data_IF_227944805985
#
_entry.id   IF_227944805985
#
_cell.length_a   1.000
_cell.length_b   1.000
_cell.length_c   1.000
_cell.angle_alpha   90.00
_cell.angle_beta   90.00
_cell.angle_gamma   90.00
#
_symmetry.space_group_name_H-M   'P 1'
#
loop_
_entity.id
_entity.type
_entity.pdbx_description
1 polymer ?
#
# COMPACT_ATOMS: atom_id res chain seq x y z
N UNK A 1 8.89 -2.85 -13.66
CA UNK A 1 8.05 -2.66 -13.07
C UNK A 1 6.65 -2.35 -12.66
N UNK A 2 5.30 -2.39 -13.03
CA UNK A 2 4.00 -1.92 -13.91
C UNK A 2 3.78 -1.17 -12.40
N UNK A 3 2.86 0.35 -12.69
CA UNK A 3 2.95 1.38 -11.76
C UNK A 3 1.76 0.67 -11.37
N UNK A 4 0.66 1.66 -10.32
CA UNK A 4 0.10 1.12 -9.43
C UNK A 4 -1.22 1.81 -10.36
N UNK A 5 -0.76 3.25 -10.76
CA UNK A 5 -1.33 4.58 -11.73
C UNK A 5 -1.94 3.72 -12.44
N UNK A 6 -1.43 2.87 -13.17
CA UNK A 6 -2.36 2.42 -14.62
C UNK A 6 -3.08 1.32 -14.30
N UNK A 7 -3.14 0.67 -13.29
CA UNK A 7 -4.00 -0.31 -12.75
C UNK A 7 -5.39 0.20 -12.52
N UNK A 8 -4.98 1.74 -12.24
CA UNK A 8 -6.39 2.13 -11.36
C UNK A 8 -6.85 3.54 -13.17
N UNK A 9 -5.93 3.84 -13.65
CA UNK A 9 -6.56 4.10 -14.73
C UNK A 9 -7.38 3.65 -16.25
N UNK A 10 -6.64 2.13 -15.71
CA UNK A 10 -7.46 1.25 -17.04
C UNK A 10 -9.29 0.86 -15.97
N UNK A 11 -9.30 1.11 -15.18
CA UNK A 11 -10.68 1.09 -14.46
C UNK A 11 -12.18 1.63 -15.62
N UNK A 12 -12.86 0.61 -15.85
CA UNK A 12 -14.39 0.66 -16.23
C UNK A 12 -15.07 0.80 -15.30
N UNK A 13 -16.35 1.55 -15.77
CA UNK A 13 -17.40 1.31 -14.46
C UNK A 13 -18.33 0.13 -14.43
N UNK A 14 -18.30 -0.19 -15.60
CA UNK A 14 -19.54 -1.91 -15.48
C UNK A 14 -17.76 -2.75 -14.91
N UNK A 15 -16.74 -2.55 -14.84
CA UNK A 15 -15.89 -3.23 -13.67
C UNK A 15 -15.91 -3.70 -12.70
N UNK A 16 -16.64 -5.00 -12.34
CA UNK A 16 -16.27 -5.17 -10.59
C UNK A 16 -15.41 -6.16 -10.62
N UNK A 17 -14.46 -6.43 -9.36
CA UNK A 17 -14.15 -7.63 -8.83
C UNK A 17 -14.08 -8.50 -7.64
N UNK A 18 -15.50 -9.30 -7.85
CA UNK A 18 -16.25 -9.26 -6.58
C UNK A 18 -15.58 -10.90 -6.37
N UNK A 19 -14.55 -11.37 -6.46
CA UNK A 19 -13.70 -12.33 -5.36
C UNK A 19 -12.57 -11.86 -4.92
N UNK A 20 -12.05 -10.06 -5.49
CA UNK A 20 -11.13 -9.80 -5.04
C UNK A 20 -10.86 -9.32 -3.28
N UNK A 21 -10.35 -10.27 -2.65
CA UNK A 21 -9.81 -10.01 -1.41
C UNK A 21 -8.60 -9.64 -1.29
N UNK A 22 -7.62 -9.59 -1.64
CA UNK A 22 -6.20 -8.96 -1.61
C UNK A 22 -6.18 -8.42 -2.77
N UNK A 23 -5.24 -7.43 -3.02
CA UNK A 23 -4.36 -6.92 -3.55
C UNK A 23 -3.10 -5.88 -3.29
N UNK A 24 -1.84 -6.32 -4.14
CA UNK A 24 -0.69 -5.31 -4.13
C UNK A 24 -0.07 -4.93 -5.07
N UNK A 25 0.07 -3.38 -5.13
CA UNK A 25 0.63 -3.06 -6.31
C UNK A 25 2.00 -2.16 -5.81
N UNK A 26 2.36 -2.31 -6.84
CA UNK A 26 3.83 -1.02 -6.47
C UNK A 26 3.62 0.19 -7.00
N UNK A 27 3.93 1.50 -6.32
CA UNK A 27 3.54 2.85 -6.82
C UNK A 27 4.96 3.60 -7.05
N UNK A 28 5.28 4.11 -7.87
CA UNK A 28 7.00 5.06 -7.97
C UNK A 28 6.32 6.10 -7.19
N UNK A 29 5.30 6.71 -7.09
CA UNK A 29 5.08 7.96 -6.11
C UNK A 29 4.95 7.70 -5.05
N UNK A 30 4.82 6.99 -4.22
CA UNK A 30 5.46 6.43 -2.70
C UNK A 30 6.64 6.71 -2.60
N UNK A 31 7.26 7.88 -2.41
CA UNK A 31 8.72 8.00 -2.36
C UNK A 31 8.93 9.21 -1.82
N UNK A 32 9.88 9.69 -0.22
CA UNK A 32 10.04 11.05 0.23
C UNK A 32 10.09 11.92 -1.25
N UNK A 33 10.53 12.04 -1.60
CA UNK A 33 10.74 12.94 -2.89
C UNK A 33 9.65 13.55 -3.76
N UNK A 34 8.39 12.53 -3.93
CA UNK A 34 7.30 12.94 -4.71
C UNK A 34 6.49 14.01 -3.71
N UNK A 35 5.93 15.06 -4.65
CA UNK A 35 4.76 16.03 -3.99
C UNK A 35 3.45 15.06 -3.32
N UNK A 36 3.54 15.78 -2.37
CA UNK A 36 1.99 14.99 -1.43
C UNK A 36 0.89 14.93 -2.15
N UNK A 37 0.58 16.39 -2.75
CA UNK A 37 -0.52 15.86 -3.72
C UNK A 37 -0.79 14.86 -4.67
N UNK A 38 0.73 14.24 -5.27
CA UNK A 38 0.24 13.43 -6.41
C UNK A 38 -0.08 11.87 -5.63
N UNK A 39 0.62 11.55 -4.40
CA UNK A 39 0.12 10.57 -3.43
C UNK A 39 -0.78 10.67 -2.95
N UNK A 40 -1.32 11.85 -2.26
CA UNK A 40 -2.87 11.75 -2.14
C UNK A 40 -3.89 11.51 -3.82
N UNK A 41 -3.38 12.34 -4.21
CA UNK A 41 -4.39 11.75 -5.62
C UNK A 41 -4.36 10.27 -6.20
N UNK A 42 -3.04 9.64 -5.78
CA UNK A 42 -3.24 8.04 -6.36
C UNK A 42 -4.32 7.43 -5.46
N UNK A 43 -4.01 7.87 -4.01
CA UNK A 43 -4.64 7.10 -2.79
C UNK A 43 -5.88 7.70 -3.32
N UNK A 44 -6.26 8.15 -3.74
CA UNK A 44 -7.92 8.40 -3.74
C UNK A 44 -8.22 7.90 -4.98
N UNK A 45 -7.78 7.54 -6.24
CA UNK A 45 -7.75 6.86 -7.41
C UNK A 45 -8.01 4.96 -6.71
N UNK A 46 -7.41 4.66 -5.58
CA UNK A 46 -7.10 3.51 -5.03
C UNK A 46 -8.39 3.06 -4.08
N UNK A 47 -8.61 4.25 -3.42
CA UNK A 47 -10.19 3.70 -2.77
C UNK A 47 -11.40 3.86 -3.63
N UNK A 48 -11.01 4.92 -5.04
CA UNK A 48 -12.42 4.40 -6.03
C UNK A 48 -12.51 3.30 -6.71
N UNK A 49 -11.21 2.34 -6.77
CA UNK A 49 -10.98 1.71 -7.57
C UNK A 49 -11.23 -0.12 -6.14
N UNK A 50 -10.71 0.42 -4.89
CA UNK A 50 -11.54 -0.43 -4.25
C UNK A 50 -12.86 -0.53 -3.92
N UNK A 51 -13.87 0.93 -4.16
CA UNK A 51 -15.01 0.10 -4.45
C UNK A 51 -16.03 -0.49 -5.28
N UNK A 52 -14.87 -1.00 -6.12
CA UNK A 52 -15.41 -1.99 -7.42
C UNK A 52 -14.82 -3.66 -6.69
N UNK A 53 -14.56 -3.38 -5.48
CA UNK A 53 -14.11 -4.87 -5.24
C UNK A 53 -14.83 -5.28 -4.00
N UNK A 54 -15.87 -5.55 -3.65
CA UNK A 54 -16.73 -6.01 -2.80
C UNK A 54 -16.34 -6.81 -1.42
N UNK A 55 -15.74 -7.89 -1.97
CA UNK A 55 -14.62 -9.12 -0.73
C UNK A 55 -13.31 -8.31 -0.57
N UNK A 56 -13.06 -6.71 -1.03
CA UNK A 56 -11.43 -6.42 -0.79
C UNK A 56 -11.20 -6.25 0.56
N UNK A 57 -10.96 -7.02 1.60
CA UNK A 57 -9.96 -7.39 2.85
C UNK A 57 -8.66 -6.25 3.06
N UNK A 58 -7.85 -6.51 2.18
CA UNK A 58 -6.42 -5.73 2.10
C UNK A 58 -6.41 -5.56 0.76
N UNK A 59 -5.63 -3.94 1.00
CA UNK A 59 -4.92 -3.08 -0.59
C UNK A 59 -3.49 -2.43 0.36
N UNK A 60 -2.33 -2.64 -0.31
CA UNK A 60 -1.41 -2.72 -0.27
C UNK A 60 -0.61 -2.20 -1.51
N UNK A 61 -0.03 -0.19 -0.80
CA UNK A 61 0.45 0.51 -2.15
C UNK A 61 1.62 0.16 -1.18
N UNK A 62 2.97 0.16 -2.18
CA UNK A 62 4.19 0.44 -1.61
C UNK A 62 5.44 0.52 -2.77
N UNK A 63 6.36 0.65 -2.05
CA UNK A 63 7.56 0.98 -2.97
C UNK A 63 9.10 0.68 -2.44
N UNK A 64 10.24 0.25 -2.67
CA UNK A 64 11.29 0.03 -1.68
C UNK A 64 12.39 0.32 -3.21
N UNK A 65 13.09 0.96 -2.42
CA UNK A 65 14.42 1.11 -3.18
C UNK A 65 15.68 1.25 -1.92
N UNK A 66 17.07 1.27 -2.18
CA UNK A 66 18.16 1.58 -1.23
C UNK A 66 17.67 3.53 -0.30
N UNK A 67 17.44 3.13 0.55
CA UNK A 67 17.13 4.25 1.67
C UNK A 67 15.51 4.93 1.12
N UNK A 68 15.01 4.19 0.79
CA UNK A 68 13.65 4.44 0.54
C UNK A 68 12.71 3.04 0.52
N UNK A 69 11.41 3.33 1.85
CA UNK A 69 10.63 2.42 1.83
C UNK A 69 9.37 2.73 2.05
N UNK A 70 8.13 2.44 1.50
CA UNK A 70 6.84 3.04 2.00
C UNK A 70 5.81 2.20 1.60
N UNK A 71 4.67 1.92 2.63
CA UNK A 71 3.42 1.13 2.21
C UNK A 71 2.35 1.97 2.41
N UNK A 72 1.52 2.15 2.24
CA UNK A 72 0.51 2.16 2.30
C UNK A 72 -0.56 1.42 2.62
N UNK A 73 -1.71 0.71 3.70
CA UNK A 73 -2.28 -0.35 3.73
C UNK A 73 -3.43 0.09 4.19
N UNK A 74 -4.56 -0.46 3.37
CA UNK A 74 -6.06 -0.45 3.88
C UNK A 74 -6.25 -1.73 4.11
N UNK A 75 -6.74 -2.08 5.19
CA UNK A 75 -7.47 -3.32 5.95
C UNK A 75 -9.19 -3.12 6.79
N UNK A 76 -9.52 -4.00 6.00
CA UNK A 76 -11.08 -3.58 6.20
C UNK A 76 -11.41 -4.21 7.56
N UNK A 77 -12.47 -4.31 8.19
CA UNK A 77 -12.95 -3.82 9.78
C UNK A 77 -13.79 -5.61 10.06
N UNK A 78 -13.07 -6.25 10.56
CA UNK A 78 -13.64 -7.48 11.49
C UNK A 78 -14.18 -7.43 12.57
N UNK A 79 -15.23 -8.28 12.89
CA UNK A 79 -15.55 -8.43 14.25
C UNK A 79 -15.67 -7.51 15.10
N UNK A 80 -16.12 -5.96 14.62
CA UNK A 80 -16.64 -5.16 15.31
C UNK A 80 -15.80 -3.53 15.62
N UNK A 81 -14.69 -3.76 14.85
CA UNK A 81 -13.41 -3.34 15.16
C UNK A 81 -13.47 -2.24 13.93
N UNK A 82 -12.65 -0.86 13.67
CA UNK A 82 -12.48 -0.14 12.62
C UNK A 82 -12.01 -0.94 11.90
N UNK A 83 -12.13 -0.08 10.47
CA UNK A 83 -11.42 -0.46 8.90
C UNK A 83 -9.86 0.73 9.76
N UNK A 84 -8.81 0.08 8.94
CA UNK A 84 -7.47 0.65 9.31
C UNK A 84 -6.57 0.61 8.33
N UNK A 85 -6.00 2.34 8.01
CA UNK A 85 -4.89 2.56 7.05
C UNK A 85 -3.65 2.41 8.10
N UNK A 86 -2.57 1.74 7.88
CA UNK A 86 -1.33 2.02 8.03
C UNK A 86 -0.41 2.66 7.20
N UNK A 87 0.18 3.11 7.47
CA UNK A 87 1.04 3.83 6.88
C UNK A 87 2.41 3.74 7.37
N UNK A 88 3.58 2.97 6.71
CA UNK A 88 5.17 3.06 7.11
C UNK A 88 5.92 2.78 6.33
N UNK A 89 7.02 3.54 6.93
CA UNK A 89 7.58 3.76 5.78
C UNK A 89 9.26 4.99 6.21
N UNK A 90 10.19 4.86 5.39
CA UNK A 90 11.51 5.84 5.41
C UNK A 90 11.08 7.14 6.20
N UNK A 91 10.09 8.06 5.60
CA UNK A 91 9.59 8.84 6.20
C UNK A 91 8.30 9.65 6.57
N UNK A 92 7.78 10.11 6.65
CA UNK A 92 6.30 10.44 6.99
C UNK A 92 5.74 10.71 5.89
N UNK A 93 4.25 10.33 6.47
CA UNK A 93 3.18 10.72 5.02
C UNK A 93 1.72 11.09 6.09
N UNK A 94 1.63 12.39 5.55
CA UNK A 94 0.81 12.87 6.09
C UNK A 94 -0.49 12.69 5.46
N UNK A 95 -1.72 11.68 5.71
CA UNK A 95 -2.88 11.89 4.03
C UNK A 95 -3.90 13.09 4.15
N UNK A 96 -4.01 13.63 3.44
CA UNK A 96 -4.86 14.40 3.48
C UNK A 96 -6.56 14.71 3.59
N UNK A 97 -7.09 15.12 4.23
CA UNK A 97 -8.75 14.79 4.73
C UNK A 97 -9.49 14.31 3.66
N UNK A 98 -9.01 14.77 2.41
CA UNK A 98 -9.71 14.30 1.23
C UNK A 98 -9.92 12.68 0.64
N UNK A 99 -8.38 12.23 1.09
CA UNK A 99 -8.11 11.05 1.22
C UNK A 99 -8.75 9.95 2.16
N UNK A 100 -8.63 10.62 3.18
CA UNK A 100 -9.41 10.19 4.42
C UNK A 100 -11.06 9.70 4.16
N UNK A 101 -11.21 10.89 3.82
CA UNK A 101 -12.81 10.68 3.67
C UNK A 101 -13.13 9.69 2.16
N UNK A 102 -12.28 9.60 1.36
CA UNK A 102 -12.83 8.89 0.41
C UNK A 102 -12.41 7.36 0.70
N UNK A 103 -11.23 7.15 1.51
CA UNK A 103 -11.42 5.48 2.24
C UNK A 103 -12.51 5.10 3.25
N UNK A 104 -13.18 6.54 3.87
CA UNK A 104 -14.29 6.13 5.23
C UNK A 104 -15.22 5.66 4.33
N UNK A 105 -15.99 6.39 3.26
CA UNK A 105 -16.52 6.21 1.56
C UNK A 105 -16.79 4.63 1.53
N UNK A 106 -15.14 4.00 1.04
CA UNK A 106 -14.63 2.51 1.13
C UNK A 106 -15.16 1.52 2.39
N UNK A 107 -14.77 2.35 3.39
CA UNK A 107 -15.39 1.30 4.49
C UNK A 107 -16.20 1.33 5.14
N UNK A 108 -17.18 2.15 5.15
CA UNK A 108 -19.00 2.30 5.18
C UNK A 108 -19.63 1.37 4.12
N UNK A 109 -18.77 1.64 2.94
CA UNK A 109 -19.45 1.09 1.74
C UNK A 109 -19.65 -0.74 1.86
N UNK A 110 -18.56 -1.05 2.53
CA UNK A 110 -18.31 -2.91 3.05
C UNK A 110 -18.07 -3.17 4.08
N UNK A 111 -17.94 -2.45 5.31
CA UNK A 111 -17.52 -3.28 6.60
C UNK A 111 -18.08 -2.10 7.46
N UNK A 112 -19.36 -0.76 7.69
CA UNK A 112 -20.21 -0.47 8.36
C UNK A 112 -18.75 0.66 9.48
N UNK A 113 -17.99 1.45 8.80
CA UNK A 113 -17.17 1.85 9.97
C UNK A 113 -16.56 3.28 9.33
N UNK A 114 -15.93 4.12 9.73
CA UNK A 114 -14.51 4.60 9.62
C UNK A 114 -13.24 4.25 10.11
N UNK A 115 -12.18 4.72 8.53
CA UNK A 115 -11.08 4.10 8.99
C UNK A 115 -10.11 4.51 10.03
N UNK A 116 -9.04 4.11 10.52
CA UNK A 116 -8.49 4.51 11.49
C UNK A 116 -7.03 4.61 10.82
N UNK A 117 -6.56 5.39 11.17
CA UNK A 117 -5.05 5.87 10.73
C UNK A 117 -3.93 5.74 11.39
N UNK A 118 -3.32 5.03 11.18
CA UNK A 118 -2.06 4.50 12.08
C UNK A 118 -0.90 4.71 11.42
N UNK A 119 0.56 5.45 11.99
CA UNK A 119 1.65 5.30 11.08
C UNK A 119 2.40 4.92 12.16
N UNK A 120 3.58 4.52 11.89
CA UNK A 120 5.26 3.79 11.88
C UNK A 120 6.21 4.46 10.84
N UNK A 121 7.62 4.64 11.37
CA UNK A 121 8.54 5.12 10.85
C UNK A 121 9.79 3.75 10.61
N UNK A 122 10.32 3.85 10.03
CA UNK A 122 11.68 3.12 9.88
C UNK A 122 12.87 3.74 9.54
N UNK A 123 14.24 3.24 10.25
CA UNK A 123 15.09 3.56 9.81
C UNK A 123 15.79 3.73 8.29
N UNK A 124 15.99 4.54 7.48
CA UNK A 124 16.66 4.48 5.92
C UNK A 124 17.62 3.65 6.24
N UNK A 125 18.62 3.59 6.82
CA UNK A 125 19.64 3.12 7.07
C UNK A 125 19.94 1.73 7.12
N UNK A 126 18.44 0.96 7.11
CA UNK A 126 18.45 -0.53 7.49
C UNK A 126 17.95 -0.46 6.07
N UNK A 127 17.52 -0.06 5.17
CA UNK A 127 16.65 -0.12 3.59
C UNK A 127 18.06 -0.41 2.96
N UNK A 128 18.99 -1.26 2.90
CA UNK A 128 20.39 -1.07 1.74
C UNK A 128 20.16 -1.79 0.37
N UNK A 129 18.70 -2.53 0.19
CA UNK A 129 18.27 -3.05 -1.11
C UNK A 129 16.99 -3.17 -0.97
N UNK A 130 15.86 -3.74 -2.47
CA UNK A 130 14.18 -3.99 -2.28
C UNK A 130 14.30 -5.25 -2.00
N UNK A 131 14.96 -5.89 -1.58
CA UNK A 131 15.11 -7.06 -0.25
C UNK A 131 14.38 -6.54 1.09
N UNK A 132 15.36 -5.41 1.42
CA UNK A 132 14.95 -5.15 2.64
C UNK A 132 14.18 -4.33 2.85
N UNK A 133 13.37 -3.21 1.70
CA UNK A 133 11.91 -2.61 1.88
C UNK A 133 11.25 -4.06 1.87
N UNK A 134 11.35 -4.69 1.73
CA UNK A 134 10.53 -5.88 1.16
C UNK A 134 10.16 -6.84 2.44
N UNK A 135 11.12 -6.40 3.47
CA UNK A 135 11.26 -7.23 4.56
C UNK A 135 10.62 -6.47 6.12
N UNK A 136 11.16 -5.28 6.00
CA UNK A 136 10.39 -4.16 7.06
C UNK A 136 9.43 -3.58 6.59
N UNK A 137 8.73 -3.35 5.32
CA UNK A 137 7.46 -3.25 5.07
C UNK A 137 6.77 -3.96 5.87
N UNK A 138 7.10 -5.47 5.65
CA UNK A 138 6.28 -6.51 6.60
C UNK A 138 4.67 -6.46 5.60
N UNK A 139 4.54 -6.31 3.81
CA UNK A 139 3.63 -6.74 3.47
C UNK A 139 3.28 -8.21 3.35
N UNK A 140 2.05 -8.05 3.39
CA UNK A 140 0.94 -9.55 3.73
C UNK A 140 0.54 -10.02 2.29
N UNK A 141 0.74 -9.37 1.70
CA UNK A 141 0.93 -10.08 0.26
C UNK A 141 1.96 -10.78 -0.09
N UNK A 142 2.05 -11.87 -0.63
CA UNK A 142 3.26 -12.70 -1.19
C UNK A 142 3.79 -12.04 -2.51
N UNK A 143 4.06 -10.66 -2.40
CA UNK A 143 5.08 -10.00 -3.71
C UNK A 143 6.09 -10.61 -4.11
N UNK A 144 6.67 -11.64 -3.25
CA UNK A 144 8.09 -12.65 -3.58
C UNK A 144 7.85 -13.46 -2.89
N UNK A 145 8.18 -14.95 -3.04
CA UNK A 145 8.39 -16.37 -2.21
C UNK A 145 9.34 -15.34 -1.32
N UNK A 146 9.57 -16.53 0.16
CA UNK A 146 10.09 -16.60 1.15
C UNK A 146 11.64 -16.79 0.92
N UNK A 147 11.56 -17.72 -0.44
CA UNK A 147 12.91 -18.44 -0.61
C UNK A 147 13.47 -17.18 -1.74
N UNK A 148 12.86 -16.74 -2.47
CA UNK A 148 13.47 -15.67 -3.61
C UNK A 148 13.98 -14.44 -2.90
N UNK A 149 12.91 -14.35 -1.52
CA UNK A 149 14.11 -13.23 -0.57
C UNK A 149 14.89 -13.05 0.12
N UNK A 150 14.74 -14.51 0.27
CA UNK A 150 16.02 -14.99 0.66
C UNK A 150 17.39 -15.09 -0.09
N UNK A 151 16.95 -14.94 -1.36
CA UNK A 151 18.22 -14.88 -2.44
C UNK A 151 18.79 -13.53 -2.96
N UNK A 152 17.66 -13.08 -2.79
CA UNK A 152 18.22 -11.46 -2.84
C UNK A 152 18.61 -10.98 -1.67
N UNK A 153 18.27 -11.66 -0.64
CA UNK A 153 19.45 -10.79 0.47
C UNK A 153 20.89 -11.21 0.64
N UNK A 154 20.97 -12.56 0.41
CA UNK A 154 22.07 -12.91 -0.26
C UNK A 154 22.91 -12.67 -0.95
N UNK A 155 22.66 -12.11 -1.93
CA UNK A 155 23.18 -12.02 -3.19
C UNK A 155 23.69 -10.60 -3.08
N UNK A 156 22.77 -9.83 -2.54
CA UNK A 156 23.03 -8.27 -2.02
C UNK A 156 24.37 -8.15 -1.20
N UNK A 157 24.26 -9.07 -0.41
CA UNK A 157 25.30 -9.09 1.00
C UNK A 157 26.49 -9.65 0.48
N UNK A 158 26.82 -10.86 -0.54
CA UNK A 158 27.96 -10.81 -1.09
C UNK A 158 28.30 -9.67 -2.07
N UNK A 159 27.12 -8.70 -2.82
CA UNK A 159 28.27 -7.69 -3.33
C UNK A 159 28.29 -6.02 -2.66
N UNK A 160 28.08 -6.34 -1.68
CA UNK A 160 28.48 -5.07 -0.87
C UNK A 160 29.48 -5.09 0.32
#
# INVERSE_FOLDING_TARGET
MADAGYFFAARQDSWTWDKLTSLALTSRVLTHDANISDINNMLRDAAATALKMPRLDTMELWNGRRGVAMLFRYQRARDGQSAIITIRGTSELALGIATIEAWDVVARRHSHGRVVVQTSLIDPDVIRCHGDAIRQLGVSTEVVRPVSLRQILSEHRARA
#
